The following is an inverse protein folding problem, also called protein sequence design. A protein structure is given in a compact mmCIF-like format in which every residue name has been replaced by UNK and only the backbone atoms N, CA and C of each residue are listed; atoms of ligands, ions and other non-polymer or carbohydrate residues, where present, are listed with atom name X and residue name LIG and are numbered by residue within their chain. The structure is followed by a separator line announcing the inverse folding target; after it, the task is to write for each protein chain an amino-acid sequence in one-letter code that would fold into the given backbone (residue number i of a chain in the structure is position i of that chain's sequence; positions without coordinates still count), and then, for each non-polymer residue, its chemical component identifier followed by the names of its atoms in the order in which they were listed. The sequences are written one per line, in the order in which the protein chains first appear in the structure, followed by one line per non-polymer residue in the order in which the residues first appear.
data_IF_391478280204
#
_entry.id   IF_391478280204
#
_cell.length_a   1.000
_cell.length_b   1.000
_cell.length_c   1.000
_cell.angle_alpha   90.00
_cell.angle_beta   90.00
_cell.angle_gamma   90.00
#
_symmetry.space_group_name_H-M   'P 1'
#
loop_
_entity.id
_entity.type
_entity.pdbx_description
1 polymer ?
#
# COMPACT_ATOMS: atom_id res chain seq x y z
N UNK A 1 15.37 -4.82 9.65
CA UNK A 1 14.91 -4.01 10.76
C UNK A 1 13.90 -3.30 10.46
N UNK A 2 12.68 -4.17 10.80
CA UNK A 2 11.05 -3.57 10.90
C UNK A 2 10.48 -3.68 12.11
N UNK A 3 10.85 -3.98 13.00
CA UNK A 3 10.11 -3.88 14.33
C UNK A 3 10.10 -2.59 14.76
N UNK A 4 11.24 -1.37 14.55
CA UNK A 4 11.10 -0.43 14.93
C UNK A 4 9.68 0.63 14.40
N UNK A 5 9.21 0.31 13.49
CA UNK A 5 8.27 1.31 12.84
C UNK A 5 6.57 1.14 13.45
N UNK A 6 6.71 2.43 14.26
CA UNK A 6 5.45 2.94 15.17
C UNK A 6 4.13 1.91 14.23
N UNK A 7 3.49 1.02 14.76
CA UNK A 7 2.10 0.61 14.10
C UNK A 7 2.49 -0.87 12.71
N UNK A 8 3.37 -0.77 12.66
CA UNK A 8 3.75 -2.14 11.84
C UNK A 8 3.61 -3.36 12.36
N UNK A 9 3.11 -4.30 11.35
CA UNK A 9 2.64 -5.48 12.63
C UNK A 9 2.63 -6.32 11.63
N UNK A 10 3.50 -6.62 10.36
CA UNK A 10 3.54 -7.76 9.40
C UNK A 10 4.21 -8.73 10.12
N UNK A 11 3.37 -9.87 10.03
CA UNK A 11 3.56 -11.11 11.19
C UNK A 11 3.23 -11.22 12.18
N UNK A 12 2.57 -9.94 12.74
CA UNK A 12 2.52 -10.05 14.27
C UNK A 12 1.07 -11.27 14.38
N UNK A 13 1.11 -11.58 15.63
CA UNK A 13 -0.24 -13.07 15.98
C UNK A 13 -1.51 -12.36 16.21
N UNK A 14 -1.29 -10.88 16.64
CA UNK A 14 -2.13 -9.84 16.51
C UNK A 14 -3.49 -9.36 15.39
N UNK A 15 -2.59 -9.49 14.45
CA UNK A 15 -3.55 -9.34 13.10
C UNK A 15 -4.59 -10.40 12.75
N UNK A 16 -5.92 -10.39 12.39
CA UNK A 16 -6.34 -10.69 11.61
C UNK A 16 -6.10 -11.61 10.39
N UNK A 17 -6.78 -12.59 9.83
CA UNK A 17 -6.48 -13.54 9.06
C UNK A 17 -6.99 -13.27 7.93
N UNK A 18 -7.12 -12.95 6.93
CA UNK A 18 -7.80 -12.82 5.71
C UNK A 18 -8.73 -13.88 5.28
N UNK A 19 -9.79 -13.15 4.78
CA UNK A 19 -10.57 -14.53 4.43
C UNK A 19 -10.58 -15.27 2.81
N UNK A 20 -9.87 -14.61 2.01
CA UNK A 20 -8.72 -14.85 0.65
C UNK A 20 -7.93 -16.40 1.51
N UNK A 21 -8.14 -17.17 0.92
CA UNK A 21 -7.23 -18.57 0.65
C UNK A 21 -6.07 -18.45 -0.27
N UNK A 22 -4.95 -19.12 0.06
CA UNK A 22 -3.91 -19.32 -0.46
C UNK A 22 -4.29 -19.35 -2.80
N UNK A 23 -5.47 -20.43 -2.56
CA UNK A 23 -5.85 -20.38 -3.36
C UNK A 23 -6.15 -19.26 -4.46
N UNK A 24 -7.19 -18.60 -3.57
CA UNK A 24 -7.77 -17.30 -4.19
C UNK A 24 -6.77 -16.64 -4.72
N UNK A 25 -5.37 -16.04 -3.99
CA UNK A 25 -4.24 -14.96 -3.74
C UNK A 25 -3.65 -16.02 -5.02
N UNK A 26 -3.61 -16.89 -5.82
CA UNK A 26 -2.87 -17.62 -7.08
C UNK A 26 -3.61 -17.38 -7.68
N UNK A 27 -5.07 -17.25 -7.68
CA UNK A 27 -5.84 -17.17 -9.29
C UNK A 27 -5.80 -15.59 -9.16
N UNK A 28 -5.70 -14.63 -8.00
CA UNK A 28 -5.46 -13.37 -8.71
C UNK A 28 -4.01 -13.11 -9.16
N UNK A 29 -3.08 -13.95 -9.22
CA UNK A 29 -2.07 -13.59 -9.49
C UNK A 29 -2.08 -14.18 -11.25
N UNK A 30 -2.48 -14.90 -11.08
CA UNK A 30 -2.75 -15.63 -12.87
C UNK A 30 -3.84 -14.62 -13.49
N UNK A 31 -4.66 -14.18 -12.99
CA UNK A 31 -5.40 -12.82 -13.03
C UNK A 31 -4.61 -11.67 -13.92
N UNK A 32 -3.81 -11.58 -12.98
CA UNK A 32 -3.01 -10.13 -13.53
C UNK A 32 -1.94 -10.90 -14.38
N UNK A 33 -1.50 -11.94 -14.68
CA UNK A 33 -0.66 -12.59 -15.30
C UNK A 33 0.51 -12.46 -14.80
N UNK A 34 0.83 -12.30 -13.15
CA UNK A 34 1.95 -12.11 -12.04
C UNK A 34 2.73 -13.31 -12.45
N UNK A 35 3.86 -13.46 -12.69
CA UNK A 35 4.69 -14.64 -12.93
C UNK A 35 5.97 -14.53 -12.16
N UNK A 36 6.65 -15.40 -12.03
CA UNK A 36 7.94 -15.61 -11.25
C UNK A 36 8.95 -14.68 -11.93
N UNK A 37 9.03 -14.40 -12.78
CA UNK A 37 9.27 -13.06 -13.53
C UNK A 37 8.98 -11.84 -13.24
N UNK A 38 8.07 -11.55 -13.19
CA UNK A 38 7.36 -10.49 -12.00
C UNK A 38 8.04 -10.51 -11.08
N UNK A 39 8.34 -11.24 -10.16
CA UNK A 39 8.72 -11.40 -8.62
C UNK A 39 10.52 -11.10 -9.02
N UNK A 40 11.02 -11.54 -9.67
CA UNK A 40 12.56 -11.08 -9.75
C UNK A 40 12.93 -9.94 -10.29
N UNK A 41 12.07 -8.71 -11.13
CA UNK A 41 11.73 -7.52 -11.29
C UNK A 41 11.32 -6.74 -9.83
N UNK A 42 10.48 -6.94 -9.32
CA UNK A 42 10.26 -6.52 -8.37
C UNK A 42 10.94 -6.52 -6.81
N UNK A 43 11.97 -7.78 -7.20
CA UNK A 43 12.77 -7.70 -6.27
C UNK A 43 13.95 -6.49 -6.75
N UNK A 44 14.76 -6.58 -8.23
CA UNK A 44 15.61 -5.58 -8.51
C UNK A 44 14.72 -4.17 -8.27
N UNK A 45 13.19 -4.12 -8.42
CA UNK A 45 12.63 -3.15 -7.91
C UNK A 45 13.07 -2.56 -6.57
N UNK A 46 12.96 -3.44 -5.42
CA UNK A 46 13.37 -3.08 -3.89
C UNK A 46 14.76 -2.81 -4.25
N UNK A 47 15.13 -3.54 -4.59
CA UNK A 47 16.90 -2.56 -4.38
C UNK A 47 17.34 -1.38 -5.07
N UNK A 48 16.43 -0.88 -6.45
CA UNK A 48 16.45 0.28 -6.75
C UNK A 48 16.14 1.10 -6.26
N UNK A 49 14.60 1.10 -5.27
CA UNK A 49 14.20 2.07 -4.14
C UNK A 49 14.59 2.22 -2.99
N UNK A 50 15.34 0.89 -2.29
CA UNK A 50 16.29 0.80 -0.95
C UNK A 50 16.90 2.21 -1.12
N UNK A 51 16.83 3.30 -0.36
CA UNK A 51 16.87 4.76 0.22
C UNK A 51 16.44 5.36 -1.09
N UNK A 52 15.30 5.15 -1.22
CA UNK A 52 14.37 6.52 -2.38
C UNK A 52 12.97 6.40 -1.96
N UNK A 53 12.93 5.48 -0.93
CA UNK A 53 11.59 5.58 -0.24
C UNK A 53 10.78 6.50 0.43
N UNK A 54 11.53 7.49 1.24
CA UNK A 54 11.18 8.74 1.79
C UNK A 54 10.58 9.66 1.12
N UNK A 55 11.62 9.87 -0.36
CA UNK A 55 11.15 10.49 -1.27
C UNK A 55 10.23 10.42 -2.15
N UNK A 56 10.01 8.91 -2.23
CA UNK A 56 8.93 8.44 -2.81
C UNK A 56 7.48 8.95 -2.14
N UNK A 57 7.19 8.79 -1.21
CA UNK A 57 6.41 9.00 -0.03
C UNK A 57 6.40 10.52 0.08
N UNK A 58 7.30 11.25 0.40
CA UNK A 58 7.07 12.77 0.31
C UNK A 58 6.56 13.66 -0.84
N UNK A 59 6.81 13.04 -2.15
CA UNK A 59 6.35 13.16 -3.43
C UNK A 59 4.83 12.82 -3.16
N UNK A 60 4.54 11.88 -2.87
CA UNK A 60 2.76 11.36 -2.87
C UNK A 60 1.79 12.20 -1.82
N UNK A 61 2.42 12.06 -0.50
CA UNK A 61 1.64 12.87 0.46
C UNK A 61 2.01 14.22 0.30
N UNK A 62 2.85 15.16 0.01
CA UNK A 62 2.95 16.48 0.49
C UNK A 62 3.19 17.31 -1.09
N UNK A 63 3.33 16.72 -2.11
CA UNK A 63 3.56 17.14 -3.18
C UNK A 63 2.30 17.34 -4.11
N UNK A 64 1.05 15.55 -3.47
CA UNK A 64 0.27 15.08 -4.90
C UNK A 64 -0.92 15.73 -3.81
N UNK A 65 -0.89 14.67 -2.74
CA UNK A 65 -2.45 14.05 -2.23
C UNK A 65 -2.37 15.28 -1.85
N UNK A 66 -1.69 16.07 -0.72
CA UNK A 66 -2.10 18.00 -0.50
C UNK A 66 -2.59 18.72 -1.05
N UNK A 67 -2.68 18.20 -2.36
CA UNK A 67 -3.27 19.65 -3.54
C UNK A 67 -4.43 19.21 -4.09
N UNK A 68 -5.06 18.05 -3.66
CA UNK A 68 -5.88 17.18 -4.05
C UNK A 68 -7.04 17.21 -2.86
N UNK A 69 -8.40 18.31 -2.61
CA UNK A 69 -9.38 18.12 -1.82
C UNK A 69 -9.69 17.61 -1.28
N UNK A 70 -10.18 16.67 -2.02
CA UNK A 70 -11.46 15.03 -1.66
C UNK A 70 -10.29 13.51 -1.04
N UNK A 71 -8.97 13.71 -1.45
CA UNK A 71 -7.59 12.92 -1.27
C UNK A 71 -7.02 13.52 0.36
N UNK A 72 -7.14 14.87 0.63
CA UNK A 72 -6.14 15.29 1.33
C UNK A 72 -7.26 15.25 2.59
N UNK A 73 -8.19 15.43 2.83
CA UNK A 73 -9.35 15.26 3.95
C UNK A 73 -9.06 13.96 4.69
N UNK A 74 -8.18 13.03 4.17
CA UNK A 74 -8.32 11.64 5.02
C UNK A 74 -7.34 11.97 5.86
N UNK A 75 -6.09 12.91 5.55
CA UNK A 75 -5.12 12.82 6.48
C UNK A 75 -4.92 14.43 7.26
N UNK A 76 -6.35 14.64 7.54
CA UNK A 76 -6.87 16.13 7.86
C UNK A 76 -7.58 15.76 9.15
N UNK A 77 -7.50 16.41 10.40
CA UNK A 77 -8.56 16.39 11.70
C UNK A 77 -9.97 16.60 10.52
N UNK A 78 -10.87 16.26 11.78
CA UNK A 78 -12.57 16.53 11.53
C UNK A 78 -12.67 17.97 11.05
N UNK A 79 -11.73 18.95 11.32
CA UNK A 79 -11.92 20.50 11.26
C UNK A 79 -11.11 21.06 10.43
N UNK A 80 -10.41 20.34 9.23
CA UNK A 80 -9.35 20.43 8.34
C UNK A 80 -7.85 20.57 8.50
N UNK A 81 -7.95 20.74 9.81
CA UNK A 81 -6.02 20.66 10.61
C UNK A 81 -5.11 19.95 10.38
N UNK A 82 -3.97 20.14 10.18
CA UNK A 82 -2.71 19.41 9.85
C UNK A 82 -2.64 17.82 11.20
N UNK A 83 -2.31 17.00 10.84
CA UNK A 83 -2.10 15.94 12.06
C UNK A 83 -0.44 15.28 11.56
N UNK A 84 0.65 16.24 12.35
CA UNK A 84 2.08 15.43 11.84
C UNK A 84 2.69 14.43 12.77
N UNK A 85 1.94 14.42 13.56
CA UNK A 85 2.63 12.80 14.12
C UNK A 85 1.87 11.49 13.23
N UNK A 86 0.80 12.02 13.28
CA UNK A 86 0.24 10.78 12.36
C UNK A 86 0.51 10.72 10.86
N UNK A 87 1.13 11.52 10.24
CA UNK A 87 1.65 11.82 9.05
C UNK A 87 3.39 11.40 9.30
N UNK A 88 3.54 11.48 10.35
CA UNK A 88 5.01 11.11 10.12
C UNK A 88 5.31 9.44 10.47
N UNK A 89 4.24 8.98 11.62
CA UNK A 89 4.17 7.29 11.87
C UNK A 89 3.59 6.90 10.46
N UNK A 90 2.19 7.45 9.70
CA UNK A 90 1.98 6.74 8.61
C UNK A 90 2.95 6.49 7.17
N UNK A 91 3.76 7.93 6.98
CA UNK A 91 4.84 8.04 6.21
C UNK A 91 5.38 6.49 6.23
N UNK A 92 6.10 6.69 7.35
CA UNK A 92 7.13 5.83 7.51
C UNK A 92 6.54 4.27 7.51
N UNK A 93 5.21 3.54 7.69
CA UNK A 93 4.68 1.93 7.13
C UNK A 93 4.24 2.90 5.91
N UNK A 94 4.49 3.69 5.21
CA UNK A 94 4.38 3.45 3.54
C UNK A 94 5.25 3.19 2.87
N UNK A 95 6.63 3.80 3.55
CA UNK A 95 7.66 4.07 3.02
C UNK A 95 8.30 2.36 3.25
N UNK A 96 7.80 1.48 4.05
CA UNK A 96 7.56 0.33 3.95
C UNK A 96 7.03 -0.71 3.53
N UNK A 97 5.75 -0.31 3.53
CA UNK A 97 5.03 -0.96 1.96
C UNK A 97 5.66 -1.01 0.92
N UNK A 98 6.62 0.25 0.18
CA UNK A 98 6.77 0.06 -0.91
C UNK A 98 8.08 -1.06 -0.81
N UNK A 99 9.02 -1.26 -0.28
CA UNK A 99 10.22 -2.29 0.73
C UNK A 99 8.82 -3.74 0.64
N UNK A 100 8.26 -3.65 0.85
CA UNK A 100 7.22 -4.98 1.48
C UNK A 100 6.77 -5.33 0.23
N UNK A 101 6.04 -4.72 -0.77
CA UNK A 101 5.34 -5.24 -2.51
C UNK A 101 6.50 -5.38 -3.34
N UNK A 102 7.90 -4.99 -2.95
CA UNK A 102 9.22 -5.30 -3.55
C UNK A 102 9.91 -6.93 -3.34
N UNK A 103 9.75 -7.25 -1.99
CA UNK A 103 10.66 -7.97 -1.71
C UNK A 103 9.99 -8.75 -0.74
N UNK A 104 8.68 -8.82 -0.21
CA UNK A 104 8.26 -10.11 0.63
C UNK A 104 7.80 -11.11 -0.30
N UNK A 105 8.21 -12.56 0.44
CA UNK A 105 7.09 -13.34 -0.74
C UNK A 105 5.91 -13.19 -0.59
N UNK A 106 4.85 -13.65 -1.56
CA UNK A 106 3.64 -13.48 -1.46
C UNK A 106 2.22 -14.92 -1.10
N UNK A 107 3.04 -15.42 0.23
CA UNK A 107 2.26 -16.03 0.68
C UNK A 107 0.92 -15.63 1.80
N UNK A 108 0.79 -16.66 2.81
CA UNK A 108 -0.06 -16.32 4.03
C UNK A 108 0.48 -14.98 4.70
N UNK A 109 1.11 -14.76 5.21
CA UNK A 109 1.59 -13.26 6.09
C UNK A 109 1.57 -12.12 5.19
N UNK A 110 2.02 -11.89 4.12
CA UNK A 110 1.72 -11.46 3.42
C UNK A 110 -0.06 -10.98 2.64
N UNK A 111 -0.79 -11.76 2.33
CA UNK A 111 -2.10 -11.96 2.34
C UNK A 111 -2.53 -11.44 3.70
N UNK A 112 -2.25 -11.53 5.09
CA UNK A 112 -2.91 -11.21 5.72
C UNK A 112 -2.63 -10.04 6.32
N UNK A 113 -1.28 -9.08 5.84
CA UNK A 113 -0.95 -7.92 6.09
C UNK A 113 -1.47 -6.87 5.31
N UNK A 114 -1.70 -7.44 4.11
CA UNK A 114 -2.65 -6.79 2.45
C UNK A 114 -4.04 -6.62 3.36
N UNK A 115 -5.15 -7.65 4.00
CA UNK A 115 -5.96 -7.36 4.62
C UNK A 115 -6.13 -6.23 5.83
N UNK A 116 -5.06 -6.51 6.29
CA UNK A 116 -5.00 -5.25 7.49
C UNK A 116 -4.89 -4.29 6.85
N UNK A 117 -3.96 -4.23 5.98
CA UNK A 117 -3.78 -2.60 5.72
C UNK A 117 -5.29 -2.26 4.82
N UNK A 118 -6.04 -2.82 4.46
CA UNK A 118 -6.94 -2.94 3.39
C UNK A 118 -8.24 -2.40 4.92
N UNK A 119 -8.06 -2.98 5.86
CA UNK A 119 -9.43 -2.46 7.19
C UNK A 119 -8.82 -1.45 7.68
N UNK A 120 -7.40 -0.63 7.86
CA UNK A 120 -6.76 0.35 8.12
C UNK A 120 -7.21 1.33 7.04
N UNK A 121 -8.00 1.45 5.93
CA UNK A 121 -8.23 2.34 5.12
C UNK A 121 -10.32 2.33 5.31
N UNK A 122 -10.36 1.67 6.15
CA UNK A 122 -12.24 1.60 6.47
C UNK A 122 -12.44 1.55 7.85
N UNK A 123 -13.49 1.76 8.07
CA UNK A 123 -14.04 2.01 9.36
C UNK A 123 -13.41 1.26 10.66
N UNK A 124 -13.65 0.06 10.21
CA UNK A 124 -12.89 -1.44 11.31
C UNK A 124 -12.09 -0.57 11.84
N UNK A 125 -11.01 -0.16 11.11
CA UNK A 125 -9.44 -0.15 11.95
C UNK A 125 -9.02 1.39 11.50
N UNK A 126 -9.26 2.33 10.67
CA UNK A 126 -8.93 3.61 10.34
C UNK A 126 -8.74 4.37 11.74
N UNK A 127 -7.84 5.19 11.70
CA UNK A 127 -6.84 6.15 12.84
C UNK A 127 -6.44 5.08 14.59
N UNK A 128 -7.07 4.16 14.47
CA UNK A 128 -6.70 3.13 15.38
C UNK A 128 -5.55 3.13 15.74
N UNK A 129 -4.65 2.69 14.91
CA UNK A 129 -3.16 2.16 14.75
C UNK A 129 -2.65 3.83 15.57
N UNK A 130 -2.74 4.64 14.82
CA UNK A 130 -1.88 6.35 15.69
C UNK A 130 -2.93 6.72 16.64
N UNK A 131 -4.08 6.47 17.18
CA UNK A 131 -5.12 7.27 17.88
C UNK A 131 -5.27 8.70 17.68
N UNK A 132 -6.01 8.80 16.51
CA UNK A 132 -6.36 10.26 16.05
C UNK A 132 -7.64 10.47 15.66
N UNK A 133 -7.91 11.33 15.36
CA UNK A 133 -9.41 11.86 14.96
C UNK A 133 -9.47 12.66 13.10
N UNK A 134 -10.08 11.92 12.71
CA UNK A 134 -9.85 12.16 11.16
C UNK A 134 -10.99 11.41 10.77
N UNK A 135 -11.18 11.78 9.05
CA UNK A 135 -12.52 10.69 8.56
C UNK A 135 -12.36 9.14 9.41
N UNK A 136 -13.90 9.06 8.84
CA UNK A 136 -14.15 7.41 9.54
C UNK A 136 -13.50 6.30 8.24
N UNK A 137 -13.64 6.95 7.47
CA UNK A 137 -12.83 6.20 6.51
C UNK A 137 -12.28 6.14 4.90
N UNK A 138 -11.24 5.93 4.17
CA UNK A 138 -11.24 6.47 2.77
C UNK A 138 -11.78 5.42 1.57
N UNK A 139 -12.83 6.16 1.12
CA UNK A 139 -13.57 5.64 0.60
C UNK A 139 -12.86 4.44 -1.46
N UNK A 140 -13.14 3.79 -1.19
CA UNK A 140 -12.77 2.43 -2.30
C UNK A 140 -12.07 3.21 -3.81
N UNK A 141 -13.18 4.22 -4.25
CA UNK A 141 -13.24 4.89 -5.08
C UNK A 141 -11.48 5.70 -5.49
N UNK A 142 -11.54 6.53 -3.83
CA UNK A 142 -10.26 7.54 -3.65
C UNK A 142 -8.96 6.78 -3.72
N UNK A 143 -8.84 5.12 -3.46
CA UNK A 143 -7.91 4.43 -3.27
C UNK A 143 -7.48 3.92 -4.77
N UNK A 144 -8.49 3.74 -5.46
CA UNK A 144 -8.68 3.16 -6.97
C UNK A 144 -7.58 4.29 -7.94
N UNK A 145 -8.25 5.35 -7.54
CA UNK A 145 -8.28 6.77 -8.51
C UNK A 145 -6.70 7.02 -8.28
N UNK A 146 -6.27 6.93 -7.74
CA UNK A 146 -4.63 7.40 -7.03
C UNK A 146 -3.85 6.30 -7.37
N UNK A 147 -4.15 4.84 -7.88
CA UNK A 147 -3.31 4.04 -7.79
C UNK A 147 -2.36 4.45 -9.79
N UNK A 148 -3.11 4.79 -10.17
CA UNK A 148 -2.51 5.59 -11.63
C UNK A 148 -1.15 6.52 -11.51
N UNK A 149 -1.52 7.55 -10.10
CA UNK A 149 -0.54 8.55 -9.79
C UNK A 149 0.97 7.68 -9.53
N UNK A 150 0.38 7.15 -8.29
CA UNK A 150 1.42 5.89 -7.48
C UNK A 150 2.45 5.04 -8.67
N UNK A 151 1.41 4.80 -9.54
CA UNK A 151 2.06 4.05 -10.84
C UNK A 151 3.18 4.43 -11.27
N UNK A 152 2.65 5.99 -12.50
CA UNK A 152 3.53 6.46 -13.06
C UNK A 152 4.54 7.32 -12.24
N UNK A 153 4.30 7.92 -11.16
CA UNK A 153 5.45 8.40 -10.74
C UNK A 153 6.75 7.22 -10.24
N UNK A 154 6.28 6.03 -10.00
CA UNK A 154 7.45 5.26 -9.52
C UNK A 154 8.34 5.31 -10.77
N UNK A 155 8.54 5.01 -12.16
CA UNK A 155 9.37 5.01 -13.41
C UNK A 155 10.45 5.53 -13.16
N UNK A 156 10.49 7.20 -13.18
CA UNK A 156 11.09 7.80 -12.48
C UNK A 156 12.82 7.56 -11.86
N UNK A 157 11.61 6.74 -10.56
CA UNK A 157 12.91 6.22 -9.26
C UNK A 157 13.30 4.98 -9.59
N UNK A 158 12.73 3.79 -10.74
CA UNK A 158 13.33 2.90 -10.78
C UNK A 158 14.35 2.95 -11.94
N UNK A 159 14.34 4.41 -12.79
CA UNK A 159 15.50 4.76 -13.55
C UNK A 159 17.00 4.80 -12.97
N UNK A 160 17.04 4.94 -11.59
CA UNK A 160 18.35 6.54 -11.26
C UNK A 160 19.50 5.51 -11.28
N UNK A 161 19.28 4.42 -10.91
CA UNK A 161 20.54 3.10 -10.45
C UNK A 161 21.36 2.77 -11.97
N UNK A 162 21.21 2.91 -12.74
CA UNK A 162 22.08 3.30 -13.99
C UNK A 162 21.26 1.52 -14.91
N UNK A 163 20.05 0.92 -14.46
CA UNK A 163 19.29 -0.02 -15.20
C UNK A 163 19.13 0.44 -16.82
N UNK A 164 18.78 -0.53 -17.55
CA UNK A 164 18.67 -0.45 -18.76
C UNK A 164 17.51 0.06 -18.64
N UNK A 165 16.49 0.44 -20.06
CA UNK A 165 15.19 1.08 -20.42
C UNK A 165 14.33 -0.54 -20.34
N UNK A 166 14.70 -1.44 -20.71
CA UNK A 166 14.15 -2.71 -21.09
C UNK A 166 13.68 -3.32 -18.93
N UNK A 167 15.15 -3.04 -18.38
CA UNK A 167 15.46 -3.33 -17.28
C UNK A 167 14.03 -2.58 -16.34
N UNK A 168 14.09 -1.10 -16.65
CA UNK A 168 12.84 -0.28 -15.80
C UNK A 168 11.70 -0.29 -16.06
N UNK A 169 11.66 -0.62 -17.45
CA UNK A 169 10.09 -1.25 -18.22
C UNK A 169 9.37 -2.71 -17.30
N UNK A 170 10.39 -3.59 -17.23
CA UNK A 170 9.80 -5.10 -16.58
C UNK A 170 9.75 -4.38 -15.11
N UNK A 171 10.78 -3.86 -14.58
CA UNK A 171 10.51 -3.19 -13.17
C UNK A 171 9.10 -3.09 -12.84
N UNK A 172 9.03 -1.66 -13.69
CA UNK A 172 7.58 -0.74 -13.85
C UNK A 172 6.58 -1.67 -13.91
N UNK A 173 6.31 -2.71 -14.77
CA UNK A 173 5.36 -3.60 -15.43
C UNK A 173 4.62 -4.60 -13.90
N UNK A 174 6.25 -5.01 -13.07
CA UNK A 174 6.03 -5.85 -12.30
C UNK A 174 5.44 -5.08 -11.04
N UNK A 175 5.69 -3.75 -10.79
CA UNK A 175 5.00 -3.15 -9.76
C UNK A 175 3.57 -3.08 -10.17
N UNK A 176 3.45 -2.45 -11.50
CA UNK A 176 1.48 -2.02 -11.40
C UNK A 176 0.77 -3.23 -11.37
N UNK A 177 1.22 -4.86 -11.68
CA UNK A 177 0.48 -6.12 -11.89
C UNK A 177 0.41 -6.13 -9.89
N UNK A 178 1.69 -5.65 -9.29
CA UNK A 178 1.28 -5.98 -8.18
C UNK A 178 0.34 -4.93 -7.17
N UNK A 179 0.50 -3.56 -7.46
CA UNK A 179 -0.45 -2.92 -6.96
C UNK A 179 -2.06 -3.38 -7.26
N UNK A 180 -1.86 -3.98 -8.41
CA UNK A 180 -3.45 -4.26 -8.84
C UNK A 180 -3.92 -5.23 -7.86
N UNK A 181 -3.14 -6.45 -7.48
CA UNK A 181 -3.26 -7.67 -6.75
C UNK A 181 -3.85 -7.34 -5.45
N UNK A 182 -2.48 -6.37 -4.48
CA UNK A 182 -2.86 -5.41 -3.86
C UNK A 182 -4.34 -4.73 -3.58
N UNK A 183 -4.80 -4.21 -4.77
CA UNK A 183 -6.03 -3.77 -4.48
C UNK A 183 -6.92 -4.51 -4.33
N UNK A 184 -6.85 -5.70 -5.47
CA UNK A 184 -7.98 -6.70 -5.28
C UNK A 184 -8.06 -7.36 -3.95
N UNK A 185 -7.14 -7.57 -3.42
CA UNK A 185 -7.32 -8.19 -1.93
C UNK A 185 -8.15 -7.01 -1.11
N UNK A 186 -7.78 -6.18 -1.22
CA UNK A 186 -8.15 -5.22 -0.24
C UNK A 186 -9.74 -4.90 -0.40
N UNK A 187 -10.65 -5.28 -1.59
CA UNK A 187 -11.60 -5.13 -1.93
C UNK A 187 -12.54 -5.47 -1.06
N UNK A 188 -12.12 -6.93 -0.19
CA UNK A 188 -12.24 -8.00 0.89
C UNK A 188 -12.84 -7.96 2.22
N UNK A 189 -11.52 -6.60 2.58
CA UNK A 189 -11.95 -5.43 3.67
C UNK A 189 -13.05 -4.67 3.60
N UNK A 190 -13.04 -3.87 2.29
CA UNK A 190 -14.15 -3.10 2.12
C UNK A 190 -15.46 -3.61 2.10
N UNK A 191 -15.74 -4.73 1.42
CA UNK A 191 -16.84 -5.69 1.64
C UNK A 191 -17.30 -5.93 3.01
N UNK A 192 -16.38 -6.69 3.89
CA UNK A 192 -16.52 -6.99 5.19
C UNK A 192 -16.80 -5.41 6.43
N UNK A 193 -16.33 -4.25 6.03
CA UNK A 193 -16.67 -3.42 6.38
C UNK A 193 -18.20 -2.59 5.70
N UNK A 194 -18.53 -3.23 5.22
CA UNK A 194 -19.87 -2.76 4.75
C UNK A 194 -21.23 -3.60 5.35
N UNK A 195 -20.78 -4.70 5.70
CA UNK A 195 -21.74 -6.28 6.23
C UNK A 195 -21.78 -5.89 7.63
N UNK A 196 -20.43 -5.24 8.14
CA UNK A 196 -20.52 -4.71 9.53
C UNK A 196 -21.44 -3.16 10.09
N UNK A 197 -22.19 -2.64 8.61
CA UNK A 197 -22.80 -2.00 8.91
C UNK A 197 -24.20 -1.85 8.68
N UNK A 198 -24.48 -3.66 7.98
CA UNK A 198 -25.94 -3.33 7.69
C UNK A 198 -26.50 -4.44 8.90
N UNK A 199 -25.68 -5.41 9.74
CA UNK A 199 -26.22 -5.83 10.99
C UNK A 199 -26.02 -4.97 12.19
#
# INVERSE_FOLDING_TARGET
MSNDIAGYSYGDREIGHSSLSEEELEDLKVGARFTEEDVRYLRMAGEVLQGQTTEIVHLWRSEIIAHIPHLAKHSRSLDGGSLPDYLARSNRRFEQWILDTCLRPYDRTWLDYQHEIGLRHTAPKKNQVDHVSSTSHIPFRDVLSFIPVINETMKPFLGRKGHTQDEVECMHRAWSKSMLIQMAIWTEAYEESQKNKAG
#
